data_IF_989898775528
#
_entry.id   IF_989898775528
#
_cell.length_a   1.000
_cell.length_b   1.000
_cell.length_c   1.000
_cell.angle_alpha   90.00
_cell.angle_beta   90.00
_cell.angle_gamma   90.00
#
_symmetry.space_group_name_H-M   'P 1'
#
loop_
_entity.id
_entity.type
_entity.pdbx_description
1 polymer ?
#
# COMPACT_ATOMS: atom_id res chain seq x y z
N UNK A 1 4.74 -1.15 16.83
CA UNK A 1 5.78 -1.05 15.44
C UNK A 1 5.09 0.22 14.99
N UNK A 2 5.88 1.34 14.19
CA UNK A 2 6.20 2.07 13.50
C UNK A 2 5.38 2.24 12.55
N UNK A 3 4.95 3.48 11.63
CA UNK A 3 4.00 3.82 10.80
C UNK A 3 4.51 3.10 9.46
N UNK A 4 5.87 3.51 9.20
CA UNK A 4 6.67 2.40 8.07
C UNK A 4 6.62 1.30 8.17
N UNK A 5 6.90 0.41 9.36
CA UNK A 5 6.34 -1.09 9.53
C UNK A 5 5.14 -1.75 9.61
N UNK A 6 3.88 -0.97 9.37
CA UNK A 6 2.52 -0.76 9.91
C UNK A 6 2.24 -0.64 8.74
N UNK A 7 2.50 0.17 7.55
CA UNK A 7 2.55 0.43 5.83
C UNK A 7 3.12 -0.66 5.42
N UNK A 8 3.99 -1.44 5.88
CA UNK A 8 4.72 -2.50 5.02
C UNK A 8 4.00 -3.75 5.29
N UNK A 9 3.87 -4.03 6.55
CA UNK A 9 2.85 -4.84 6.61
C UNK A 9 1.55 -5.34 6.42
N UNK A 10 0.80 -4.28 6.12
CA UNK A 10 -0.12 -4.57 5.18
C UNK A 10 0.30 -4.35 3.96
N UNK A 11 1.19 -4.27 3.36
CA UNK A 11 1.44 -3.88 1.94
C UNK A 11 1.81 -5.71 1.51
N UNK A 12 2.70 -6.33 2.70
CA UNK A 12 2.94 -7.95 2.28
C UNK A 12 1.43 -8.31 2.85
N UNK A 13 0.73 -8.59 3.24
CA UNK A 13 -0.37 -8.75 3.58
C UNK A 13 -1.56 -9.06 2.23
N UNK A 14 -1.77 -7.81 1.79
CA UNK A 14 -2.34 -7.43 0.41
C UNK A 14 -1.82 -8.48 -0.90
N UNK A 15 -0.68 -8.20 -0.70
CA UNK A 15 0.69 -9.10 -1.60
C UNK A 15 0.48 -10.63 -1.58
N UNK A 16 0.80 -11.14 -0.47
CA UNK A 16 0.14 -13.00 0.05
C UNK A 16 -1.45 -12.93 -0.73
N UNK A 17 -2.67 -12.44 -0.33
CA UNK A 17 -3.76 -12.32 -0.42
C UNK A 17 -4.17 -12.53 -2.26
N UNK A 18 -2.66 -11.59 -2.97
CA UNK A 18 -3.28 -11.77 -4.34
C UNK A 18 -1.98 -13.14 -4.76
N UNK A 19 -1.50 -13.49 -4.50
CA UNK A 19 -0.67 -14.69 -4.61
C UNK A 19 -1.96 -15.83 -4.61
N UNK A 20 -2.19 -16.17 -3.00
CA UNK A 20 -3.23 -17.09 -3.19
C UNK A 20 -4.40 -17.05 -4.34
N UNK A 21 -4.91 -15.71 -4.66
CA UNK A 21 -5.48 -15.92 -5.93
C UNK A 21 -5.25 -16.31 -6.87
N UNK A 22 -5.30 -17.75 -7.63
CA UNK A 22 -4.60 -18.05 -8.40
C UNK A 22 -6.28 -18.31 -9.58
N UNK A 23 -6.25 -17.32 -10.10
CA UNK A 23 -7.40 -17.38 -11.43
C UNK A 23 -7.07 -17.91 -12.68
N UNK A 24 -7.53 -18.26 -13.09
CA UNK A 24 -7.24 -18.83 -14.71
C UNK A 24 -7.47 -18.12 -16.01
N UNK A 25 -7.53 -16.99 -15.52
CA UNK A 25 -7.47 -16.29 -16.69
C UNK A 25 -6.52 -15.14 -16.33
N UNK A 26 -6.13 -14.45 -14.72
CA UNK A 26 -5.44 -13.28 -14.47
C UNK A 26 -4.56 -12.77 -15.52
N UNK A 27 -3.87 -13.65 -16.38
CA UNK A 27 -2.75 -13.30 -16.91
C UNK A 27 -1.51 -12.60 -16.33
N UNK A 28 -1.26 -13.56 -15.35
CA UNK A 28 -0.23 -12.92 -14.13
C UNK A 28 -0.45 -11.95 -13.38
N UNK A 29 -1.37 -10.80 -13.52
CA UNK A 29 -1.95 -9.65 -12.89
C UNK A 29 -1.90 -9.96 -11.14
N UNK A 30 -2.29 -10.50 -10.59
CA UNK A 30 -1.94 -10.95 -9.67
C UNK A 30 -0.68 -11.12 -8.78
N UNK A 31 0.38 -12.01 -9.69
CA UNK A 31 1.59 -12.34 -9.57
C UNK A 31 2.22 -10.77 -9.95
N UNK A 32 1.71 -9.85 -10.55
CA UNK A 32 2.54 -8.31 -11.09
C UNK A 32 2.23 -7.67 -9.80
N UNK A 33 0.95 -7.78 -9.78
CA UNK A 33 0.32 -6.96 -8.16
C UNK A 33 0.74 -6.98 -7.29
N UNK A 34 1.00 -8.77 -6.57
CA UNK A 34 1.87 -9.42 -5.18
C UNK A 34 3.34 -8.42 -5.37
N UNK A 35 3.68 -8.91 -6.82
CA UNK A 35 5.68 -8.42 -7.01
C UNK A 35 5.60 -6.66 -6.72
N UNK A 36 4.74 -5.95 -7.02
CA UNK A 36 4.80 -4.27 -6.68
C UNK A 36 4.48 -3.88 -5.39
N UNK A 37 3.74 -4.65 -4.72
CA UNK A 37 3.04 -4.49 -3.46
C UNK A 37 4.43 -5.19 -2.34
N UNK A 38 5.27 -5.52 -2.47
CA UNK A 38 6.36 -6.82 -1.68
C UNK A 38 7.66 -5.40 -2.33
N UNK A 39 7.80 -5.32 -3.46
CA UNK A 39 8.99 -3.52 -3.58
C UNK A 39 8.23 -2.65 -2.44
N UNK A 40 6.87 -2.34 -2.74
CA UNK A 40 6.64 -1.14 -2.23
C UNK A 40 6.56 -1.15 -0.77
N UNK A 41 6.02 -2.86 0.18
CA UNK A 41 6.68 -2.85 1.14
C UNK A 41 8.08 -2.79 1.43
N UNK A 42 8.67 -3.30 0.96
CA UNK A 42 10.49 -3.13 1.20
C UNK A 42 10.91 -2.08 1.54
N UNK A 43 10.72 -0.94 0.40
CA UNK A 43 10.64 0.76 0.29
C UNK A 43 10.08 0.85 1.58
N UNK A 44 9.04 1.12 1.60
CA UNK A 44 8.55 1.41 2.99
C UNK A 44 8.77 1.40 4.49
N UNK A 45 9.28 -0.26 4.69
CA UNK A 45 9.48 -0.43 5.55
C UNK A 45 11.25 0.27 6.02
N UNK A 46 12.18 0.69 5.19
CA UNK A 46 13.40 1.55 4.90
C UNK A 46 12.80 2.93 5.14
N UNK A 47 11.58 3.40 5.46
CA UNK A 47 11.67 4.92 5.40
C UNK A 47 11.46 5.19 6.99
N UNK A 48 11.94 6.49 7.04
CA UNK A 48 11.87 7.37 8.52
C UNK A 48 10.59 7.63 8.99
N UNK A 49 10.14 7.73 10.35
CA UNK A 49 9.19 8.29 10.70
C UNK A 49 8.60 9.70 10.57
N UNK A 50 9.60 10.76 10.35
CA UNK A 50 9.46 12.10 9.75
C UNK A 50 10.07 11.80 8.21
N UNK A 51 9.88 10.59 7.35
CA UNK A 51 9.74 10.82 6.03
C UNK A 51 8.61 11.90 5.53
N UNK A 52 8.16 12.44 4.81
CA UNK A 52 7.53 13.44 3.83
C UNK A 52 6.22 12.22 3.48
N UNK A 53 6.50 10.82 2.82
CA UNK A 53 5.82 10.28 2.24
C UNK A 53 4.71 9.80 3.65
N UNK A 54 5.13 9.77 4.81
CA UNK A 54 4.89 8.67 5.68
C UNK A 54 3.82 9.94 6.44
N UNK A 55 4.75 11.34 6.61
CA UNK A 55 3.70 11.99 6.83
C UNK A 55 2.52 12.48 6.04
N UNK A 56 2.39 11.91 4.84
CA UNK A 56 1.73 13.16 4.25
C UNK A 56 0.24 11.89 4.55
N UNK A 57 0.81 10.36 4.62
CA UNK A 57 -0.04 9.15 5.16
C UNK A 57 -0.91 8.85 6.07
N UNK A 58 0.00 10.03 6.96
CA UNK A 58 -0.57 10.61 8.36
C UNK A 58 -1.75 11.37 8.27
N UNK A 59 -1.50 12.39 7.75
CA UNK A 59 -2.35 13.79 7.71
C UNK A 59 -3.36 13.29 6.73
N UNK A 60 -3.23 12.36 5.75
CA UNK A 60 -4.35 11.32 5.17
C UNK A 60 -5.40 10.83 5.61
N UNK A 61 -5.00 10.65 6.91
CA UNK A 61 -5.51 9.55 7.85
C UNK A 61 -5.73 8.01 7.92
N UNK A 62 -4.30 7.93 7.15
CA UNK A 62 -4.27 6.46 6.94
C UNK A 62 -4.06 5.78 8.18
N UNK A 63 -3.99 6.37 9.18
CA UNK A 63 -2.93 5.18 10.28
C UNK A 63 -4.28 5.72 11.48
N UNK A 64 -4.63 4.55 11.80
CA UNK A 64 -5.57 4.86 13.42
C UNK A 64 -4.90 4.47 14.65
N UNK A 65 -5.87 3.81 15.55
CA UNK A 65 -4.92 3.92 16.52
C UNK A 65 -3.77 2.97 16.76
N UNK A 66 -2.58 3.03 17.54
CA UNK A 66 -1.50 2.34 17.68
C UNK A 66 -0.89 2.22 16.71
N UNK A 67 -0.76 3.37 15.56
CA UNK A 67 -0.13 3.46 14.09
C UNK A 67 -0.15 2.32 13.05
N UNK A 68 -1.58 2.07 13.37
CA UNK A 68 -2.34 0.80 12.61
C UNK A 68 -2.65 1.28 11.05
N UNK A 69 -1.74 1.35 9.92
CA UNK A 69 -1.84 1.45 8.66
C UNK A 69 -3.47 1.13 8.33
N UNK A 70 -4.50 2.02 7.56
CA UNK A 70 -5.80 1.87 7.15
C UNK A 70 -5.84 2.57 6.16
N UNK A 71 -5.73 2.26 5.00
CA UNK A 71 -6.30 3.42 3.77
C UNK A 71 -7.12 3.66 3.33
N UNK A 72 -8.63 3.09 3.98
CA UNK A 72 -10.02 3.25 3.95
C UNK A 72 -10.30 2.29 2.71
N UNK A 73 -11.75 2.90 2.27
CA UNK A 73 -12.04 2.15 1.26
C UNK A 73 -11.37 1.91 -0.62
N UNK A 74 -11.48 3.52 -0.47
CA UNK A 74 -10.61 4.34 -1.54
C UNK A 74 -9.06 3.85 -1.83
N UNK A 75 -8.27 4.22 -0.58
CA UNK A 75 -6.88 3.80 -0.83
C UNK A 75 -6.67 1.84 -1.12
N UNK A 76 -7.60 1.35 -0.06
CA UNK A 76 -7.96 -0.31 -0.27
C UNK A 76 -7.76 -0.69 -1.46
N UNK A 77 -8.90 0.10 -2.14
CA UNK A 77 -9.12 -0.19 -4.05
C UNK A 77 -7.85 -0.10 -4.95
N UNK A 78 -7.83 0.85 -4.34
CA UNK A 78 -6.11 1.80 -5.40
C UNK A 78 -5.28 0.48 -5.38
N UNK A 79 -4.73 0.57 -3.87
CA UNK A 79 -3.39 -0.42 -3.49
C UNK A 79 -4.07 -2.37 -4.27
N UNK A 80 -5.45 -2.90 -4.02
CA UNK A 80 -5.80 -3.54 -4.84
C UNK A 80 -5.33 -3.68 -6.20
N UNK A 81 -5.60 -2.67 -6.96
CA UNK A 81 -5.30 -2.70 -8.25
C UNK A 81 -4.03 -2.69 -8.73
N UNK A 82 -2.98 -2.37 -8.07
CA UNK A 82 -1.38 -1.77 -8.23
C UNK A 82 -0.66 -2.57 -9.01
N UNK A 83 -0.24 -3.15 -10.37
CA UNK A 83 0.64 -3.58 -10.63
C UNK A 83 1.50 -3.34 -11.61
N UNK A 84 2.36 -2.55 -11.01
CA UNK A 84 3.60 -1.78 -11.70
C UNK A 84 3.72 -0.32 -11.24
N UNK A 85 4.95 0.14 -11.53
CA UNK A 85 5.23 1.68 -11.20
C UNK A 85 6.80 1.68 -10.05
N UNK A 86 7.02 3.09 -9.67
CA UNK A 86 7.90 3.01 -8.87
C UNK A 86 7.15 2.79 -7.40
N UNK A 87 7.88 2.41 -6.55
CA UNK A 87 7.39 1.93 -5.34
C UNK A 87 6.78 3.14 -4.12
N UNK A 88 7.35 4.44 -4.73
CA UNK A 88 6.98 5.96 -3.79
C UNK A 88 5.81 6.20 -4.81
N UNK A 89 5.78 5.68 -5.95
CA UNK A 89 4.44 6.43 -7.05
C UNK A 89 2.87 6.15 -6.16
N UNK A 90 2.77 4.88 -5.17
CA UNK A 90 1.83 4.04 -4.44
C UNK A 90 1.65 5.27 -3.84
N UNK A 91 2.81 5.15 -3.17
CA UNK A 91 2.61 6.12 -1.50
C UNK A 91 1.97 7.70 -2.16
N UNK A 92 2.63 8.31 -3.37
CA UNK A 92 2.03 9.61 -3.27
C UNK A 92 0.68 9.89 -3.74
N UNK A 93 0.35 8.78 -4.57
CA UNK A 93 -1.03 8.02 -5.19
C UNK A 93 -1.80 7.85 -4.19
N UNK A 94 -1.74 7.41 -3.03
CA UNK A 94 -2.79 7.10 -2.21
C UNK A 94 -3.36 8.02 -1.50
N UNK A 95 -2.68 9.32 -0.72
CA UNK A 95 -3.68 10.55 0.08
C UNK A 95 -4.61 11.14 -1.90
N UNK A 96 -3.73 11.09 -3.00
CA UNK A 96 -5.13 11.80 -3.74
C UNK A 96 -5.90 10.76 -4.23
N UNK A 97 -6.25 9.24 -4.29
CA UNK A 97 -7.29 8.73 -4.58
C UNK A 97 -8.15 8.82 -3.26
N UNK A 98 -7.59 8.98 -1.71
CA UNK A 98 -8.56 9.10 -0.60
C UNK A 98 -9.37 10.20 -0.91
N UNK A 99 -8.80 11.49 -0.79
CA UNK A 99 -9.33 12.89 -1.16
C UNK A 99 -10.21 13.03 -2.38
N UNK A 100 -10.30 12.18 -3.47
CA UNK A 100 -10.99 12.23 -4.46
C UNK A 100 -12.74 11.34 -4.20
N UNK A 101 -12.36 10.70 -2.98
CA UNK A 101 -13.46 9.89 -2.32
C UNK A 101 -14.37 10.56 -1.25
N UNK A 102 -14.18 11.49 -1.06
CA UNK A 102 -14.71 12.66 0.23
C UNK A 102 -15.69 13.53 -0.43
#
# INVERSE_FOLDING_TARGET
MSRSESLAAYLRAQAWRRLDRVELNDDGRNARSALALLDTAAYAAGLPEDDPLILTLHEAGCFGPGERFDPGEAGTKLIKHWAGGEPHELLIALPHAIAAAM
#
